data_IF_836780809525
#
_entry.id   IF_836780809525
#
_cell.length_a   1.000
_cell.length_b   1.000
_cell.length_c   1.000
_cell.angle_alpha   90.00
_cell.angle_beta   90.00
_cell.angle_gamma   90.00
#
_symmetry.space_group_name_H-M   'P 1'
#
loop_
_entity.id
_entity.type
_entity.pdbx_description
1 polymer ?
#
# COMPACT_ATOMS: atom_id res chain seq x y z
N UNK A 1 -1.75 32.13 -25.56
CA UNK A 1 -1.03 32.03 -24.04
C UNK A 1 -2.30 30.85 -22.93
N UNK A 2 -1.61 30.63 -22.64
CA UNK A 2 -2.61 29.62 -21.58
C UNK A 2 -2.80 30.32 -20.26
N UNK A 3 -4.17 29.99 -20.13
CA UNK A 3 -4.56 30.58 -18.56
C UNK A 3 -4.73 29.89 -17.31
N UNK A 4 -4.07 28.65 -17.55
CA UNK A 4 -4.21 27.68 -16.05
C UNK A 4 -3.07 26.76 -16.19
N UNK A 5 -2.83 26.07 -14.93
CA UNK A 5 -1.30 25.61 -14.59
C UNK A 5 -1.45 24.13 -15.50
N UNK A 6 0.06 23.96 -16.57
CA UNK A 6 -0.80 23.02 -17.73
C UNK A 6 0.11 21.50 -17.14
N UNK A 7 -0.55 20.85 -17.66
CA UNK A 7 0.64 19.39 -17.47
C UNK A 7 1.53 19.27 -18.47
N UNK A 8 2.69 18.46 -18.15
CA UNK A 8 4.16 18.40 -18.63
C UNK A 8 4.87 19.54 -18.00
N UNK A 9 4.93 20.41 -17.31
CA UNK A 9 5.32 21.44 -16.68
C UNK A 9 6.20 21.17 -15.56
N UNK A 10 7.63 21.08 -15.13
CA UNK A 10 8.26 20.81 -14.05
C UNK A 10 7.54 21.10 -12.97
N UNK A 11 7.12 22.40 -12.48
CA UNK A 11 6.86 23.23 -11.71
C UNK A 11 5.24 22.67 -10.89
N UNK A 12 4.40 21.98 -12.31
CA UNK A 12 2.90 22.11 -12.23
C UNK A 12 2.45 21.43 -10.84
N UNK A 13 2.48 20.51 -10.69
CA UNK A 13 2.59 19.02 -9.32
C UNK A 13 2.79 20.43 -8.24
N UNK A 14 3.97 20.71 -7.69
CA UNK A 14 4.41 21.55 -7.09
C UNK A 14 2.99 22.92 -6.66
N UNK A 15 2.72 23.88 -7.99
CA UNK A 15 2.20 24.43 -7.64
C UNK A 15 0.86 24.01 -6.84
N UNK A 16 -0.25 23.17 -7.90
CA UNK A 16 -1.21 22.92 -7.38
C UNK A 16 -1.11 22.71 -6.40
N UNK A 17 -0.31 21.43 -5.85
CA UNK A 17 -0.24 20.81 -4.05
C UNK A 17 0.04 21.70 -3.06
N UNK A 18 0.99 22.94 -3.64
CA UNK A 18 0.76 24.19 -2.43
C UNK A 18 -0.40 25.11 -2.37
N UNK A 19 -1.08 25.35 -3.74
CA UNK A 19 -2.17 25.98 -3.71
C UNK A 19 -3.08 25.52 -2.96
N UNK A 20 -3.31 23.82 -2.54
CA UNK A 20 -4.22 23.20 -1.78
C UNK A 20 -3.57 23.52 -0.18
N UNK A 21 -2.09 23.50 -0.24
CA UNK A 21 -1.61 23.33 1.57
C UNK A 21 -2.06 24.99 1.71
N UNK A 22 -1.82 26.17 0.87
CA UNK A 22 -2.35 27.17 1.45
C UNK A 22 -3.58 27.87 1.66
N UNK A 23 -4.49 26.73 0.75
CA UNK A 23 -6.00 27.14 1.25
C UNK A 23 -6.59 26.37 2.55
N UNK A 24 -5.99 24.93 2.45
CA UNK A 24 -6.08 24.40 4.35
C UNK A 24 -5.70 25.52 5.54
N UNK A 25 -4.67 26.35 5.03
CA UNK A 25 -4.07 27.13 6.22
C UNK A 25 -5.05 28.19 6.55
N UNK A 26 -5.96 28.69 5.40
CA UNK A 26 -6.36 30.14 5.43
C UNK A 26 -8.33 29.52 5.50
N UNK A 27 -8.38 28.22 5.69
CA UNK A 27 -9.67 27.14 6.42
C UNK A 27 -9.26 27.24 8.10
N UNK A 28 -8.33 27.11 8.22
CA UNK A 28 -8.25 26.58 9.78
C UNK A 28 -8.91 27.31 10.97
N UNK A 29 -8.50 28.54 10.49
CA UNK A 29 -9.46 29.35 11.60
C UNK A 29 -11.10 29.04 11.79
N UNK A 30 -11.53 28.96 10.41
CA UNK A 30 -13.20 28.82 9.73
C UNK A 30 -13.51 27.02 10.38
N UNK A 31 -12.69 26.44 9.72
CA UNK A 31 -13.24 24.65 10.40
C UNK A 31 -12.08 23.58 10.33
N UNK A 32 -11.39 23.65 11.57
CA UNK A 32 -10.00 23.13 11.70
C UNK A 32 -10.21 21.56 11.24
N UNK A 33 -11.39 20.96 11.04
CA UNK A 33 -11.65 19.33 10.11
C UNK A 33 -11.16 19.70 8.89
N UNK A 34 -11.89 20.32 7.92
CA UNK A 34 -12.21 20.73 7.02
C UNK A 34 -10.43 20.72 6.38
N UNK A 35 -9.69 21.88 7.19
CA UNK A 35 -8.61 22.25 6.73
C UNK A 35 -7.32 21.28 7.04
N UNK A 36 -7.65 20.12 8.06
CA UNK A 36 -6.84 18.80 7.81
C UNK A 36 -6.72 18.06 7.01
N UNK A 37 -8.46 17.85 6.56
CA UNK A 37 -8.73 16.91 5.21
C UNK A 37 -8.11 17.79 3.73
N UNK A 38 -8.10 18.93 3.93
CA UNK A 38 -7.67 19.67 2.77
C UNK A 38 -5.95 19.54 2.41
N UNK A 39 -5.38 19.38 3.82
CA UNK A 39 -3.71 19.50 3.96
C UNK A 39 -3.16 18.21 4.22
N UNK A 40 -3.80 16.79 4.32
CA UNK A 40 -3.49 15.44 4.86
C UNK A 40 -3.98 14.59 3.72
N UNK A 41 -5.58 14.67 3.54
CA UNK A 41 -6.04 13.53 2.71
C UNK A 41 -5.88 13.95 1.36
N UNK A 42 -5.42 14.57 0.81
CA UNK A 42 -5.04 14.94 -1.08
C UNK A 42 -3.75 14.27 -1.00
N UNK A 43 -4.08 12.96 -2.22
CA UNK A 43 -2.64 12.55 -2.74
C UNK A 43 -3.12 13.58 -4.09
N UNK A 44 -2.16 14.52 -4.60
CA UNK A 44 -2.26 15.28 -5.85
C UNK A 44 -3.41 15.81 -6.07
N UNK A 45 -4.15 15.39 -7.14
CA UNK A 45 -5.28 15.74 -7.33
C UNK A 45 -6.56 15.02 -6.73
N UNK A 46 -6.58 13.99 -6.05
CA UNK A 46 -7.23 12.82 -5.43
C UNK A 46 -7.24 12.93 -3.85
N UNK A 47 -8.60 13.30 -3.68
CA UNK A 47 -9.15 13.41 -1.99
C UNK A 47 -9.82 12.03 -1.68
N UNK A 48 -9.13 11.63 -0.79
CA UNK A 48 -9.28 10.38 0.02
C UNK A 48 -9.59 10.52 1.11
N UNK A 49 -10.64 10.52 1.75
CA UNK A 49 -11.30 11.10 3.04
C UNK A 49 -12.36 10.71 3.46
N UNK A 50 -12.83 10.13 4.63
CA UNK A 50 -14.28 9.59 5.31
C UNK A 50 -14.58 9.43 6.58
N UNK A 51 -15.56 8.95 7.22
CA UNK A 51 -16.07 9.62 8.43
C UNK A 51 -16.90 8.54 8.90
N UNK A 52 -17.41 8.40 10.04
CA UNK A 52 -17.97 7.83 10.84
C UNK A 52 -19.62 7.06 10.67
N UNK A 53 -20.23 8.34 9.73
CA UNK A 53 -21.74 8.73 9.72
C UNK A 53 -21.77 9.33 8.55
N UNK A 54 -22.61 8.71 8.31
CA UNK A 54 -23.21 9.42 6.58
C UNK A 54 -23.35 10.58 6.52
N UNK A 55 -24.14 11.35 7.45
CA UNK A 55 -24.50 12.74 7.71
C UNK A 55 -22.58 13.53 8.03
N UNK A 56 -21.67 12.80 8.74
CA UNK A 56 -20.67 13.40 8.63
C UNK A 56 -19.99 13.23 7.28
N UNK A 57 -20.08 12.70 6.53
CA UNK A 57 -19.24 12.28 5.16
C UNK A 57 -20.12 13.23 4.06
N UNK A 58 -21.55 13.47 4.14
CA UNK A 58 -21.68 14.44 3.58
C UNK A 58 -21.85 15.90 3.92
N UNK A 59 -22.08 16.37 4.79
CA UNK A 59 -21.13 17.40 5.55
C UNK A 59 -19.55 18.23 4.86
N UNK A 60 -18.50 17.08 5.15
CA UNK A 60 -17.27 16.80 5.25
C UNK A 60 -17.01 17.69 3.42
N UNK A 61 -18.03 16.39 2.46
CA UNK A 61 -18.33 16.66 1.07
C UNK A 61 -18.53 17.95 0.35
N UNK A 62 -19.72 18.53 1.22
CA UNK A 62 -20.23 19.83 0.77
C UNK A 62 -19.28 20.80 1.43
N UNK A 63 -18.48 20.87 2.74
CA UNK A 63 -17.76 21.75 3.07
C UNK A 63 -16.50 22.01 2.33
N UNK A 64 -15.74 20.59 1.91
CA UNK A 64 -14.47 20.95 0.95
C UNK A 64 -14.95 21.49 -0.37
N UNK A 65 -15.66 21.21 -1.08
CA UNK A 65 -16.12 21.34 -2.33
C UNK A 65 -16.58 23.09 -2.26
N UNK A 66 -17.21 23.52 -1.39
CA UNK A 66 -17.53 25.15 -1.17
C UNK A 66 -16.23 25.59 -1.24
N UNK A 67 -15.22 25.39 -0.01
CA UNK A 67 -13.82 25.90 0.10
C UNK A 67 -13.40 25.79 -0.89
N UNK A 68 -12.99 24.48 -1.85
CA UNK A 68 -12.23 24.16 -3.00
C UNK A 68 -12.60 25.07 -4.21
N UNK A 69 -14.06 25.20 -4.55
CA UNK A 69 -14.25 25.78 -5.78
C UNK A 69 -14.50 27.75 -5.50
N UNK A 70 -14.19 27.96 -4.05
CA UNK A 70 -13.49 29.20 -3.69
C UNK A 70 -12.08 30.15 -4.56
N UNK A 71 -11.44 28.75 -4.84
CA UNK A 71 -10.20 29.19 -4.95
C UNK A 71 -10.16 28.56 -6.59
N UNK A 72 -11.28 28.33 -7.59
CA UNK A 72 -11.39 27.69 -8.53
C UNK A 72 -10.77 25.99 -8.39
N UNK A 73 -11.21 25.66 -7.49
CA UNK A 73 -10.68 23.83 -7.13
C UNK A 73 -11.92 23.25 -7.54
N UNK A 74 -12.90 23.27 -8.31
CA UNK A 74 -13.68 21.99 -8.52
C UNK A 74 -13.84 20.72 -8.47
N UNK A 75 -14.27 20.13 -7.35
CA UNK A 75 -14.26 18.61 -6.93
C UNK A 75 -14.94 18.38 -8.19
N UNK A 76 -14.89 17.05 -8.61
CA UNK A 76 -16.19 15.82 -9.51
C UNK A 76 -15.71 14.62 -9.38
N UNK A 77 -16.83 14.09 -9.80
CA UNK A 77 -16.29 12.44 -10.27
C UNK A 77 -16.00 11.64 -8.59
N UNK A 78 -17.08 11.91 -7.10
CA UNK A 78 -17.21 11.13 -6.33
C UNK A 78 -17.55 10.08 -6.46
N UNK A 79 -16.47 9.61 -5.25
CA UNK A 79 -17.40 7.80 -5.02
C UNK A 79 -17.43 7.56 -3.54
N UNK A 80 -18.15 6.60 -3.06
CA UNK A 80 -18.65 6.44 -1.87
C UNK A 80 -18.58 4.73 -1.83
N UNK A 81 -18.67 4.16 -0.68
CA UNK A 81 -19.19 2.51 -0.60
C UNK A 81 -20.45 3.08 0.15
N UNK A 82 -21.39 4.08 0.28
CA UNK A 82 -22.34 4.83 0.40
C UNK A 82 -23.20 5.03 -0.43
N UNK A 83 -24.77 4.47 -1.16
CA UNK A 83 -25.40 5.22 -2.34
C UNK A 83 -25.47 6.26 -1.69
N UNK A 84 -26.51 7.11 -0.50
CA UNK A 84 -26.77 8.04 -0.13
C UNK A 84 -26.06 9.84 -0.26
N UNK A 85 -24.67 8.93 0.01
CA UNK A 85 -23.61 9.78 -0.19
C UNK A 85 -23.35 10.14 -1.63
N UNK A 86 -24.10 9.41 -2.68
CA UNK A 86 -23.85 9.49 -4.33
C UNK A 86 -25.26 9.67 -4.93
N UNK A 87 -26.40 10.11 -4.17
CA UNK A 87 -27.54 10.06 -4.93
C UNK A 87 -27.39 11.53 -5.74
N UNK A 88 -27.53 12.09 -5.37
CA UNK A 88 -26.88 13.54 -6.01
C UNK A 88 -26.44 13.52 -7.07
N UNK A 89 -25.63 12.31 -7.77
CA UNK A 89 -24.85 12.28 -9.23
C UNK A 89 -25.08 10.88 -9.41
N UNK A 90 -25.04 10.84 -10.63
CA UNK A 90 -26.28 10.19 -11.55
C UNK A 90 -25.55 8.98 -11.83
N UNK A 91 -24.42 7.99 -11.22
CA UNK A 91 -24.19 6.78 -11.39
C UNK A 91 -23.71 5.92 -10.45
N UNK A 92 -25.06 4.69 -10.46
CA UNK A 92 -25.02 3.60 -9.59
C UNK A 92 -24.38 2.71 -9.41
N UNK A 93 -23.64 2.02 -11.04
CA UNK A 93 -22.26 1.62 -10.37
C UNK A 93 -21.26 2.36 -11.50
N UNK A 94 -20.48 2.88 -10.74
CA UNK A 94 -18.59 3.18 -11.46
C UNK A 94 -17.74 1.55 -11.48
N UNK A 95 -17.50 1.17 -12.94
CA UNK A 95 -16.61 1.52 -13.08
C UNK A 95 -15.55 2.42 -13.56
N UNK A 96 -14.92 2.51 -12.31
CA UNK A 96 -13.73 3.52 -12.47
C UNK A 96 -12.95 3.74 -13.60
N UNK A 97 -13.45 4.07 -15.05
CA UNK A 97 -12.56 4.33 -15.92
C UNK A 97 -13.62 3.19 -17.68
N UNK A 98 -14.01 3.78 -18.23
CA UNK A 98 -13.48 3.57 -19.44
C UNK A 98 -12.21 4.48 -20.84
N UNK A 99 -11.49 4.04 -20.78
CA UNK A 99 -10.61 3.19 -21.46
C UNK A 99 -9.29 2.95 -21.41
N UNK A 100 -8.87 1.97 -21.68
CA UNK A 100 -7.40 1.37 -21.17
C UNK A 100 -6.48 2.03 -21.03
N UNK A 101 -6.99 3.14 -19.22
CA UNK A 101 -6.12 3.16 -18.36
C UNK A 101 -6.48 3.87 -16.93
N UNK A 102 -6.86 2.72 -16.07
CA UNK A 102 -7.44 2.43 -15.28
C UNK A 102 -6.86 1.82 -13.73
N UNK A 103 -6.47 3.60 -13.41
CA UNK A 103 -5.10 3.05 -12.01
C UNK A 103 -5.80 4.15 -10.87
N UNK A 104 -6.19 3.79 -9.88
CA UNK A 104 -6.24 4.95 -8.96
C UNK A 104 -4.85 4.28 -8.09
N UNK A 105 -4.13 5.02 -8.05
CA UNK A 105 -2.64 5.26 -6.89
C UNK A 105 -1.85 3.81 -7.73
N UNK A 106 -2.52 3.02 -8.41
CA UNK A 106 -2.50 1.70 -8.99
C UNK A 106 -2.77 0.70 -8.82
N UNK A 107 -4.42 0.80 -8.18
CA UNK A 107 -4.85 -0.42 -7.77
C UNK A 107 -6.58 0.24 -8.03
N UNK A 108 -7.25 -1.30 -7.85
CA UNK A 108 -8.50 -1.10 -8.51
C UNK A 108 -9.55 -1.14 -6.50
N UNK A 109 -10.52 -0.08 -7.03
CA UNK A 109 -11.48 -0.03 -5.82
C UNK A 109 -13.00 -0.41 -6.16
N UNK A 110 -13.62 -2.01 -5.43
CA UNK A 110 -14.66 -1.80 -5.10
C UNK A 110 -15.74 -1.24 -3.91
N UNK A 111 -16.23 -0.17 -4.38
CA UNK A 111 -16.97 0.21 -3.50
C UNK A 111 -17.84 -0.14 -2.89
N UNK A 112 -18.71 -1.07 -3.20
CA UNK A 112 -20.10 -1.89 -3.03
C UNK A 112 -19.80 -2.95 -2.02
N UNK A 113 -18.39 -2.94 -2.06
CA UNK A 113 -17.81 -4.46 -1.35
C UNK A 113 -16.69 -3.95 -0.03
N UNK A 114 -16.45 -2.63 -0.86
CA UNK A 114 -15.00 -1.89 -0.08
C UNK A 114 -13.91 -2.66 0.09
N UNK A 115 -13.34 -3.51 -1.17
CA UNK A 115 -12.43 -4.13 -1.07
C UNK A 115 -11.59 -3.60 -2.32
N UNK A 116 -10.09 -4.04 -2.07
CA UNK A 116 -9.27 -3.79 -2.77
C UNK A 116 -9.60 -5.04 -4.11
N UNK A 117 -9.06 -4.68 -5.17
CA UNK A 117 -8.68 -5.56 -6.48
C UNK A 117 -7.52 -5.61 -7.39
N UNK A 118 -7.03 -6.40 -7.92
CA UNK A 118 -5.95 -6.62 -8.97
C UNK A 118 -6.61 -6.43 -10.12
N UNK A 119 -5.93 -6.10 -11.41
CA UNK A 119 -6.93 -6.47 -12.49
C UNK A 119 -5.04 -6.52 -13.33
N UNK A 120 -4.72 -7.64 -14.01
CA UNK A 120 -3.71 -8.52 -14.64
C UNK A 120 -4.50 -8.44 -16.00
N UNK A 121 -3.48 -7.97 -17.04
CA UNK A 121 -3.80 -8.76 -18.20
C UNK A 121 -2.84 -9.39 -19.02
N UNK A 122 -3.26 -10.46 -18.87
CA UNK A 122 -2.25 -12.00 -18.75
C UNK A 122 -2.94 -12.49 -20.86
N UNK A 123 -1.76 -11.45 -21.77
CA UNK A 123 -2.20 -11.54 -22.97
C UNK A 123 -0.91 -12.55 -23.67
N UNK A 124 -1.94 -13.67 -24.09
CA UNK A 124 -0.80 -14.99 -24.95
C UNK A 124 -0.23 -14.32 -25.31
N UNK A 125 1.39 -14.21 -25.01
CA UNK A 125 2.69 -14.02 -26.24
C UNK A 125 3.41 -15.09 -26.66
N UNK A 126 2.96 -15.24 -27.88
CA UNK A 126 3.96 -16.36 -28.32
C UNK A 126 5.43 -16.41 -28.62
N UNK A 127 6.09 -14.90 -27.66
CA UNK A 127 7.86 -14.75 -27.62
C UNK A 127 7.50 -14.14 -26.43
N UNK A 128 8.52 -14.79 -25.56
CA UNK A 128 9.16 -13.88 -24.46
C UNK A 128 10.40 -13.91 -24.67
N UNK A 129 10.66 -12.42 -24.56
CA UNK A 129 11.85 -11.71 -24.33
C UNK A 129 12.23 -11.25 -23.05
N UNK A 130 13.24 -10.97 -22.99
CA UNK A 130 13.84 -10.15 -21.05
C UNK A 130 12.94 -8.77 -21.07
N UNK A 131 12.63 -7.72 -21.96
CA UNK A 131 11.70 -7.15 -22.70
C UNK A 131 10.25 -7.20 -21.82
N UNK A 132 9.56 -8.09 -22.83
CA UNK A 132 8.04 -8.88 -22.57
C UNK A 132 8.00 -9.11 -21.18
N UNK A 133 8.66 -10.12 -20.43
CA UNK A 133 8.54 -10.29 -19.11
C UNK A 133 8.59 -8.87 -18.64
N UNK A 134 9.79 -8.63 -18.29
CA UNK A 134 9.92 -6.92 -17.84
C UNK A 134 8.30 -6.14 -17.43
N UNK A 135 8.21 -6.07 -18.58
CA UNK A 135 6.95 -5.21 -18.93
C UNK A 135 5.85 -5.80 -18.41
N UNK A 136 5.66 -7.48 -18.43
CA UNK A 136 4.23 -8.33 -17.67
C UNK A 136 4.58 -8.15 -16.21
N UNK A 137 5.65 -7.79 -15.44
CA UNK A 137 5.97 -7.83 -14.46
C UNK A 137 5.71 -6.35 -13.56
N UNK A 138 6.19 -5.66 -14.34
CA UNK A 138 6.03 -4.05 -13.56
C UNK A 138 4.94 -4.03 -13.95
N UNK A 139 3.71 -4.45 -14.42
CA UNK A 139 1.89 -4.38 -14.79
C UNK A 139 1.71 -4.61 -12.63
N UNK A 140 2.22 -5.58 -12.21
CA UNK A 140 1.80 -6.36 -10.68
C UNK A 140 2.39 -4.74 -10.16
N UNK A 141 1.42 -4.10 -9.79
CA UNK A 141 1.37 -2.53 -9.04
C UNK A 141 0.92 -2.80 -7.73
N UNK A 142 1.80 -3.28 -6.70
CA UNK A 142 1.50 -3.55 -4.86
C UNK A 142 2.34 -2.64 -4.15
N UNK A 143 1.49 -1.50 -3.91
CA UNK A 143 2.40 -0.53 -3.14
C UNK A 143 1.79 -0.52 -1.68
N UNK A 144 1.09 -1.28 -1.36
CA UNK A 144 1.19 -1.78 0.36
C UNK A 144 2.10 -3.13 0.88
N UNK A 145 2.37 -4.02 -0.33
CA UNK A 145 3.10 -5.47 -0.37
C UNK A 145 1.55 -6.47 0.03
N UNK A 146 1.04 -6.58 -0.93
CA UNK A 146 -0.45 -7.38 -0.42
C UNK A 146 -0.03 -8.52 -0.96
N UNK A 147 0.76 -8.18 -2.26
CA UNK A 147 1.07 -9.43 -3.31
C UNK A 147 2.70 -9.68 -2.66
N UNK A 148 2.97 -9.40 -1.85
CA UNK A 148 4.09 -9.98 -1.41
C UNK A 148 5.14 -11.52 -1.88
N UNK A 149 4.42 -12.94 -1.86
CA UNK A 149 4.59 -13.83 -2.40
C UNK A 149 4.77 -13.92 -3.96
N UNK A 150 4.04 -13.14 -5.26
CA UNK A 150 4.07 -13.07 -6.15
C UNK A 150 5.29 -12.22 -6.74
N UNK A 151 5.22 -10.82 -5.85
CA UNK A 151 6.12 -9.97 -6.05
C UNK A 151 7.57 -10.68 -5.60
N UNK A 152 7.73 -11.46 -5.00
CA UNK A 152 8.59 -12.30 -4.04
C UNK A 152 9.28 -13.03 -5.65
N UNK A 153 8.45 -14.15 -6.19
CA UNK A 153 8.77 -14.99 -7.34
C UNK A 153 9.20 -13.78 -8.84
N UNK A 154 8.49 -12.69 -8.99
CA UNK A 154 8.46 -11.79 -9.86
C UNK A 154 10.29 -11.19 -10.28
N UNK A 155 10.51 -11.07 -8.48
CA UNK A 155 11.43 -10.21 -8.41
C UNK A 155 13.06 -10.90 -8.40
N UNK A 156 12.55 -12.51 -8.27
CA UNK A 156 13.66 -13.83 -8.40
C UNK A 156 13.74 -13.77 -9.81
N UNK A 157 12.76 -13.64 -10.85
CA UNK A 157 12.49 -13.72 -11.92
C UNK A 157 13.81 -12.89 -12.35
N UNK A 158 13.25 -11.53 -11.96
CA UNK A 158 14.38 -10.18 -12.86
C UNK A 158 15.91 -10.53 -12.78
N UNK A 159 15.87 -10.94 -10.95
CA UNK A 159 17.12 -11.24 -10.63
C UNK A 159 18.27 -12.09 -11.57
N UNK A 160 17.45 -13.20 -12.03
CA UNK A 160 18.34 -14.28 -13.18
C UNK A 160 18.18 -13.45 -14.29
N UNK A 161 17.34 -13.03 -14.71
CA UNK A 161 17.27 -12.48 -16.29
C UNK A 161 18.15 -11.27 -16.10
N UNK A 162 18.49 -10.55 -15.37
CA UNK A 162 19.74 -9.65 -15.35
C UNK A 162 21.31 -10.17 -15.12
N UNK A 163 21.15 -11.49 -15.05
CA UNK A 163 22.50 -12.57 -14.88
C UNK A 163 22.72 -13.03 -16.21
N UNK A 164 22.04 -13.17 -17.16
CA UNK A 164 22.12 -13.78 -18.51
C UNK A 164 22.91 -12.71 -18.95
N UNK A 165 22.71 -11.63 -19.03
CA UNK A 165 23.43 -10.43 -19.72
C UNK A 165 23.18 -10.30 -21.26
N UNK A 166 21.69 -10.33 -21.46
CA UNK A 166 21.13 -11.02 -22.87
C UNK A 166 20.86 -9.41 -23.36
N UNK A 167 20.44 -9.34 -24.65
CA UNK A 167 19.90 -7.85 -24.96
C UNK A 167 18.20 -8.42 -24.71
N UNK A 168 17.48 -7.06 -24.66
CA UNK A 168 16.34 -6.58 -24.51
C UNK A 168 15.35 -7.63 -25.14
N UNK A 169 15.69 -7.97 -26.55
CA UNK A 169 15.19 -8.63 -27.37
C UNK A 169 15.21 -10.18 -27.57
N UNK A 170 16.32 -10.70 -26.86
CA UNK A 170 16.83 -11.78 -27.17
C UNK A 170 16.37 -12.83 -26.60
N UNK A 171 15.97 -14.41 -27.23
CA UNK A 171 15.76 -15.78 -26.59
C UNK A 171 16.58 -15.90 -25.03
N UNK A 172 15.54 -15.65 -23.90
CA UNK A 172 15.72 -16.06 -22.43
C UNK A 172 16.07 -17.99 -22.69
N UNK A 173 16.88 -18.19 -21.68
CA UNK A 173 17.40 -19.65 -21.24
C UNK A 173 15.75 -20.71 -21.09
N UNK A 174 15.86 -21.64 -21.15
CA UNK A 174 14.59 -22.44 -21.29
C UNK A 174 14.60 -22.25 -19.37
N UNK A 175 15.64 -23.15 -18.61
CA UNK A 175 15.10 -22.66 -16.82
C UNK A 175 14.49 -21.77 -16.75
N UNK A 176 14.84 -20.39 -16.78
CA UNK A 176 14.53 -19.19 -17.24
C UNK A 176 12.93 -19.16 -17.94
N UNK A 177 12.72 -19.78 -19.08
CA UNK A 177 11.41 -19.27 -19.73
C UNK A 177 10.14 -20.51 -18.25
N UNK A 178 11.21 -21.59 -18.12
CA UNK A 178 10.11 -22.67 -17.94
C UNK A 178 9.40 -22.07 -16.24
N UNK A 179 10.35 -21.44 -15.53
CA UNK A 179 9.94 -21.17 -14.40
C UNK A 179 8.98 -19.68 -14.18
N UNK A 180 9.41 -18.57 -15.62
CA UNK A 180 8.39 -17.84 -16.05
C UNK A 180 6.85 -18.49 -16.27
N UNK A 181 6.87 -19.24 -17.53
CA UNK A 181 5.77 -19.88 -17.66
C UNK A 181 4.88 -20.43 -16.20
N UNK A 182 5.24 -20.92 -15.39
CA UNK A 182 4.56 -21.67 -14.48
C UNK A 182 4.10 -20.37 -13.55
N UNK A 183 4.92 -18.98 -13.51
CA UNK A 183 4.41 -17.88 -12.68
C UNK A 183 3.23 -17.50 -13.41
N UNK A 184 3.56 -16.91 -14.54
CA UNK A 184 2.52 -16.38 -15.56
C UNK A 184 0.98 -16.84 -15.88
N UNK A 185 1.26 -18.09 -15.79
CA UNK A 185 -0.09 -19.21 -15.75
C UNK A 185 -1.08 -18.78 -14.82
N UNK A 186 -0.66 -18.41 -13.40
CA UNK A 186 -1.34 -18.45 -12.09
C UNK A 186 -1.47 -16.92 -12.11
N UNK A 187 -0.80 -16.03 -12.92
CA UNK A 187 -1.02 -14.67 -12.98
C UNK A 187 -2.47 -14.12 -12.65
N UNK A 188 -3.07 -15.05 -13.98
CA UNK A 188 -4.21 -14.61 -13.74
C UNK A 188 -5.52 -14.37 -12.86
N UNK A 189 -5.18 -15.73 -11.48
CA UNK A 189 -5.93 -16.36 -10.57
C UNK A 189 -6.11 -14.26 -9.68
N UNK A 190 -4.47 -13.88 -9.61
CA UNK A 190 -5.10 -12.57 -8.76
C UNK A 190 -6.19 -11.61 -9.74
N UNK A 191 -6.62 -11.86 -10.60
CA UNK A 191 -8.27 -10.96 -10.71
C UNK A 191 -9.34 -11.30 -9.98
N UNK A 192 -9.05 -12.47 -9.06
CA UNK A 192 -10.03 -12.89 -8.67
C UNK A 192 -9.91 -12.47 -6.66
N UNK A 193 -8.58 -12.20 -6.82
CA UNK A 193 -8.04 -11.52 -5.31
C UNK A 193 -8.98 -10.36 -5.13
N UNK A 194 -9.57 -10.86 -3.55
CA UNK A 194 -10.04 -9.64 -3.14
C UNK A 194 -9.54 -9.16 -1.81
N UNK A 195 -9.41 -7.74 -1.57
CA UNK A 195 -8.35 -7.91 -0.07
C UNK A 195 -9.70 -6.41 0.57
N UNK A 196 -10.43 -6.70 1.75
CA UNK A 196 -10.85 -5.99 2.65
C UNK A 196 -10.01 -4.20 2.78
N UNK A 197 -10.51 -3.34 2.70
CA UNK A 197 -9.91 -1.86 2.76
C UNK A 197 -10.29 -1.50 4.33
N UNK A 198 -11.25 -1.90 5.01
CA UNK A 198 -11.23 -2.13 6.49
C UNK A 198 -10.42 -2.41 7.32
N UNK A 199 -9.87 -2.56 7.93
CA UNK A 199 -8.60 -2.48 8.73
C UNK A 199 -9.21 -3.06 10.39
N UNK A 200 -10.47 -2.09 11.06
CA UNK A 200 -10.52 -2.50 12.39
C UNK A 200 -12.22 -2.61 12.26
N UNK A 201 -12.32 -3.62 12.92
CA UNK A 201 -13.29 -3.89 14.10
C UNK A 201 -14.65 -2.49 14.66
N UNK A 202 -15.67 -1.94 13.69
CA UNK A 202 -16.57 -1.12 14.53
C UNK A 202 -16.30 -1.12 16.07
N UNK A 203 -16.42 -0.41 16.53
CA UNK A 203 -16.50 -0.33 17.93
C UNK A 203 -15.09 -0.96 19.06
N UNK A 204 -13.98 -0.60 18.13
CA UNK A 204 -12.94 -1.39 18.91
C UNK A 204 -12.48 -0.93 20.26
N UNK A 205 -12.00 -1.83 21.03
CA UNK A 205 -11.65 -1.01 22.40
C UNK A 205 -10.04 -1.12 22.42
N UNK A 206 -9.67 -1.99 21.65
CA UNK A 206 -8.01 -2.39 21.45
C UNK A 206 -7.60 -2.65 20.31
N UNK A 207 -6.87 -1.99 20.04
CA UNK A 207 -6.16 -1.82 18.54
C UNK A 207 -4.12 -2.10 18.31
N UNK A 208 -3.27 -3.34 18.68
CA UNK A 208 -2.28 -3.93 18.75
C UNK A 208 -2.43 -3.64 17.00
N UNK A 209 -0.41 -3.58 16.87
CA UNK A 209 0.43 -3.95 15.75
C UNK A 209 1.16 -5.26 15.80
N UNK A 210 1.40 -5.88 15.26
CA UNK A 210 2.04 -7.02 15.27
C UNK A 210 2.84 -7.43 13.95
N UNK A 211 4.40 -7.21 13.92
CA UNK A 211 4.76 -6.74 12.85
C UNK A 211 5.86 -8.44 13.18
N UNK A 212 6.13 -9.37 12.15
CA UNK A 212 7.00 -10.24 11.84
C UNK A 212 7.83 -10.32 10.73
N UNK A 213 9.17 -10.65 11.11
CA UNK A 213 10.28 -10.66 10.53
C UNK A 213 10.27 -12.08 10.19
N UNK A 214 11.13 -12.56 8.65
CA UNK A 214 11.56 -13.92 8.24
C UNK A 214 12.34 -13.62 7.12
N UNK A 215 13.20 -14.76 7.36
CA UNK A 215 14.44 -14.88 6.36
C UNK A 215 14.75 -16.36 5.32
N UNK A 216 15.01 -16.19 4.52
CA UNK A 216 15.92 -17.70 3.98
C UNK A 216 16.82 -17.63 2.89
N UNK A 217 17.18 -18.64 2.50
CA UNK A 217 18.80 -17.97 1.21
C UNK A 217 18.16 -17.53 0.42
N UNK A 218 16.96 -17.35 -0.27
CA UNK A 218 16.21 -17.15 -1.42
C UNK A 218 15.85 -14.92 -1.19
N UNK A 219 15.36 -14.57 0.01
CA UNK A 219 15.37 -13.26 0.55
C UNK A 219 14.61 -13.37 1.72
N UNK A 220 14.53 -12.02 2.00
CA UNK A 220 13.89 -11.97 2.97
C UNK A 220 12.49 -10.81 3.57
N UNK A 221 12.02 -10.93 4.38
CA UNK A 221 10.59 -10.14 4.15
C UNK A 221 10.18 -9.29 5.42
N UNK A 222 9.28 -8.47 5.69
CA UNK A 222 8.58 -8.41 6.77
C UNK A 222 7.26 -8.00 6.94
N UNK A 223 6.77 -8.12 7.50
CA UNK A 223 5.09 -8.15 7.45
C UNK A 223 4.25 -7.28 8.36
N UNK A 224 3.38 -6.10 8.47
CA UNK A 224 2.62 -5.94 9.54
C UNK A 224 0.92 -6.16 9.48
N UNK A 225 0.60 -6.74 10.28
CA UNK A 225 -0.76 -6.95 11.08
C UNK A 225 -1.07 -5.56 12.13
N UNK A 226 -2.78 -5.64 11.54
CA UNK A 226 -3.48 -4.66 12.66
C UNK A 226 -4.04 -6.44 13.72
N UNK A 227 -4.05 -5.95 14.33
CA UNK A 227 -5.37 -6.65 15.58
C UNK A 227 -6.24 -5.83 15.72
N UNK A 228 -7.52 -5.86 16.02
CA UNK A 228 -8.29 -5.47 16.88
C UNK A 228 -9.71 -6.26 17.35
N UNK A 229 -9.69 -5.24 18.34
CA UNK A 229 -11.43 -6.38 19.24
C UNK A 229 -12.06 -5.17 19.78
N UNK A 230 -13.14 -5.85 20.03
CA UNK A 230 -14.51 -4.95 19.88
C UNK A 230 -14.84 -5.33 21.44
N UNK A 231 -15.97 -4.43 22.21
CA UNK A 231 -16.31 -4.80 23.35
C UNK A 231 -17.01 -6.12 23.79
N UNK A 232 -17.32 -6.59 22.74
CA UNK A 232 -18.21 -7.90 22.62
C UNK A 232 -17.29 -9.10 22.78
N UNK A 233 -15.62 -8.69 22.45
CA UNK A 233 -14.64 -9.91 22.25
C UNK A 233 -14.52 -10.43 20.45
N UNK A 234 -15.29 -9.47 19.45
CA UNK A 234 -14.40 -9.99 18.30
C UNK A 234 -14.06 -9.26 17.96
N UNK A 235 -12.50 -10.20 17.34
CA UNK A 235 -11.47 -9.84 17.21
C UNK A 235 -11.04 -10.06 15.31
N UNK A 236 -10.29 -9.08 15.16
CA UNK A 236 -10.06 -9.44 13.68
C UNK A 236 -8.59 -8.98 13.38
N UNK A 237 -8.07 -9.58 12.33
CA UNK A 237 -6.38 -9.69 12.19
C UNK A 237 -6.61 -8.94 10.76
N UNK A 238 -5.90 -7.99 10.46
CA UNK A 238 -5.67 -7.49 8.74
C UNK A 238 -4.23 -7.19 8.59
N UNK A 239 -3.85 -7.72 7.53
CA UNK A 239 -2.42 -7.59 6.45
C UNK A 239 -2.43 -5.72 6.25
N UNK A 240 -1.91 -5.02 7.05
CA UNK A 240 -1.42 -3.93 6.79
C UNK A 240 -0.73 -3.42 5.46
N UNK A 241 0.53 -3.74 5.56
CA UNK A 241 1.50 -4.19 5.01
C UNK A 241 2.44 -4.99 4.51
N UNK A 242 3.34 -5.26 3.89
CA UNK A 242 4.42 -5.97 4.14
C UNK A 242 5.39 -5.44 2.89
N UNK A 243 7.06 -5.86 2.72
CA UNK A 243 7.89 -5.58 2.14
C UNK A 243 8.94 -6.91 2.08
N UNK A 244 9.04 -7.32 0.82
CA UNK A 244 10.63 -8.21 0.45
C UNK A 244 11.29 -7.22 -0.27
N UNK A 245 12.61 -8.42 0.06
CA UNK A 245 14.17 -8.16 -0.73
C UNK A 245 14.32 -9.39 -0.91
N UNK A 246 14.94 -9.27 -2.12
CA UNK A 246 15.63 -10.79 -3.07
C UNK A 246 17.05 -10.84 -2.14
N UNK A 247 17.84 -11.86 -1.78
CA UNK A 247 19.11 -12.06 -1.27
C UNK A 247 19.99 -11.91 -2.61
N UNK A 248 21.12 -10.89 -2.09
CA UNK A 248 22.19 -10.42 -2.67
C UNK A 248 22.90 -12.10 -3.50
N UNK A 249 22.99 -12.04 -4.49
CA UNK A 249 23.71 -13.05 -5.50
C UNK A 249 25.08 -13.59 -4.47
N UNK A 250 25.60 -11.95 -3.67
CA UNK A 250 26.57 -12.42 -2.91
C UNK A 250 26.45 -13.31 -2.13
N UNK A 251 27.12 -14.76 -1.63
CA UNK A 251 27.00 -15.70 0.16
C UNK A 251 26.38 -14.46 0.67
N UNK A 252 25.42 -14.79 1.49
CA UNK A 252 24.81 -13.99 2.78
C UNK A 252 24.99 -15.18 3.83
N UNK A 253 24.94 -15.03 5.09
CA UNK A 253 24.85 -16.08 5.68
C UNK A 253 23.14 -15.68 6.16
N UNK A 254 22.36 -17.14 6.76
CA UNK A 254 21.22 -16.76 7.09
C UNK A 254 21.05 -15.83 8.19
N UNK A 255 21.68 -15.97 9.46
CA UNK A 255 21.46 -14.78 10.32
C UNK A 255 21.59 -13.60 9.85
N UNK A 256 22.32 -13.60 9.01
CA UNK A 256 22.66 -11.85 8.54
C UNK A 256 21.33 -11.60 8.14
N UNK A 257 20.76 -12.33 6.55
CA UNK A 257 19.45 -12.07 6.68
C UNK A 257 18.59 -12.27 7.33
N UNK A 258 18.50 -12.50 8.61
CA UNK A 258 17.23 -12.52 9.25
C UNK A 258 17.28 -11.26 10.26
N UNK A 259 18.59 -10.43 10.48
CA UNK A 259 19.04 -9.44 11.10
C UNK A 259 18.20 -8.29 9.84
N UNK A 260 18.64 -8.46 8.57
CA UNK A 260 18.18 -7.73 7.60
C UNK A 260 16.31 -7.51 7.55
N UNK A 261 16.37 -8.94 7.65
CA UNK A 261 14.35 -8.75 7.65
C UNK A 261 14.13 -8.17 8.95
N UNK A 262 14.84 -8.31 10.03
CA UNK A 262 14.09 -7.48 11.21
C UNK A 262 14.54 -6.17 11.15
N UNK A 263 15.43 -5.41 10.62
CA UNK A 263 15.81 -4.10 10.40
C UNK A 263 14.60 -3.83 9.59
N UNK A 264 14.36 -4.60 8.50
CA UNK A 264 13.54 -4.11 7.58
C UNK A 264 11.73 -4.15 8.06
N UNK A 265 11.54 -4.81 8.92
CA UNK A 265 10.57 -4.70 10.00
C UNK A 265 10.70 -3.30 10.43
N UNK A 266 11.37 -2.87 11.12
CA UNK A 266 11.23 -1.67 11.86
C UNK A 266 11.51 -0.35 10.92
N UNK A 267 11.98 -0.54 10.04
CA UNK A 267 11.97 0.35 9.05
C UNK A 267 10.47 0.56 8.13
N UNK A 268 9.79 -0.62 8.16
CA UNK A 268 8.43 -0.34 7.96
C UNK A 268 7.19 0.14 8.56
N UNK A 269 7.14 -0.51 10.44
CA UNK A 269 7.09 -0.20 11.56
C UNK A 269 6.87 1.60 12.02
N UNK A 270 8.09 1.99 11.40
CA UNK A 270 7.83 3.82 11.55
C UNK A 270 7.83 4.14 10.56
N UNK A 271 7.41 3.95 9.29
CA UNK A 271 6.54 4.31 7.97
C UNK A 271 4.77 4.37 8.61
N UNK A 272 4.70 3.42 9.15
CA UNK A 272 3.37 2.69 9.23
C UNK A 272 2.87 3.69 10.25
N UNK A 273 3.56 3.65 10.88
CA UNK A 273 3.02 5.07 12.71
C UNK A 273 2.73 6.57 12.27
N UNK A 274 4.01 6.51 10.98
CA UNK A 274 4.08 7.78 10.84
C UNK A 274 3.04 8.47 9.65
N UNK A 275 2.58 7.23 8.69
CA UNK A 275 1.23 7.44 8.12
C UNK A 275 -0.17 7.54 8.39
N UNK A 276 0.03 6.52 9.59
CA UNK A 276 -1.86 6.38 10.37
C UNK A 276 -1.47 6.91 10.92
N UNK A 277 -3.34 8.05 10.87
CA UNK A 277 -3.21 8.62 12.24
C UNK A 277 -4.43 7.89 12.71
N UNK A 278 -3.91 6.77 13.64
CA UNK A 278 -4.68 6.07 14.40
C UNK A 278 -3.89 5.89 15.76
N UNK A 279 -4.31 5.70 16.96
CA UNK A 279 -3.84 4.92 18.07
C UNK A 279 -3.68 4.05 18.01
N UNK A 280 -2.12 3.64 18.35
CA UNK A 280 -2.17 1.76 19.09
C UNK A 280 -1.87 1.98 20.24
N UNK A 281 -2.55 0.77 20.91
CA UNK A 281 -2.48 0.30 22.24
C UNK A 281 -1.24 -0.11 22.41
N UNK A 282 -0.54 -1.52 21.50
CA UNK A 282 0.59 -2.35 21.90
C UNK A 282 1.05 -2.34 20.24
N UNK A 283 2.11 -2.39 20.47
CA UNK A 283 3.06 -2.93 19.48
C UNK A 283 3.76 -4.49 19.55
N UNK A 284 3.96 -5.10 18.83
CA UNK A 284 4.86 -6.48 18.79
C UNK A 284 5.27 -6.97 17.93
N UNK A 285 6.45 -7.45 18.02
CA UNK A 285 7.78 -7.93 16.93
C UNK A 285 8.01 -9.47 16.94
N UNK A 286 7.70 -10.00 16.24
CA UNK A 286 8.49 -11.76 16.06
C UNK A 286 8.88 -11.85 15.25
N UNK A 287 10.06 -12.86 15.97
CA UNK A 287 11.49 -13.73 14.87
C UNK A 287 11.37 -15.08 15.33
N UNK A 288 11.43 -16.09 14.43
CA UNK A 288 12.00 -17.11 15.29
C UNK A 288 13.22 -17.16 14.76
N UNK A 289 13.99 -16.02 14.61
CA UNK A 289 15.57 -16.24 14.77
C UNK A 289 16.41 -15.54 16.31
N UNK A 290 16.78 -16.52 16.66
CA UNK A 290 17.31 -16.20 18.16
C UNK A 290 18.34 -15.22 18.37
N UNK A 291 19.02 -14.80 17.03
CA UNK A 291 20.02 -13.73 16.74
C UNK A 291 19.91 -12.39 16.67
N UNK A 292 18.24 -12.67 16.09
CA UNK A 292 17.01 -10.74 16.63
C UNK A 292 17.20 -10.61 17.81
N UNK A 293 17.33 -11.49 18.54
CA UNK A 293 17.07 -11.20 19.85
C UNK A 293 18.36 -10.81 21.12
N UNK A 294 19.47 -11.48 20.37
CA UNK A 294 20.84 -11.16 20.97
C UNK A 294 21.50 -9.83 21.27
N UNK A 295 21.63 -8.88 22.13
CA UNK A 295 22.06 -7.40 21.71
C UNK A 295 23.66 -7.43 21.79
N UNK A 296 24.12 -6.76 20.63
CA UNK A 296 25.30 -6.59 20.39
C UNK A 296 26.02 -5.49 21.67
N UNK A 297 25.37 -6.00 22.85
CA UNK A 297 26.16 -5.53 23.82
C UNK A 297 25.94 -5.91 25.23
N UNK A 298 27.01 -5.34 26.52
CA UNK A 298 26.78 -6.29 27.34
C UNK A 298 25.43 -5.79 28.06
N UNK A 299 25.43 -6.67 29.66
CA UNK A 299 23.69 -6.60 29.55
C UNK A 299 23.10 -5.63 30.27
N UNK A 300 22.42 -5.30 29.55
CA UNK A 300 21.16 -4.52 30.07
C UNK A 300 20.01 -4.58 29.73
N UNK A 301 18.93 -4.90 29.67
CA UNK A 301 17.79 -4.87 29.10
C UNK A 301 17.78 -6.57 28.49
N UNK A 302 16.92 -7.47 28.81
CA UNK A 302 16.66 -9.09 28.81
C UNK A 302 15.82 -8.73 27.31
N UNK A 303 16.62 -9.39 25.94
CA UNK A 303 15.03 -9.97 24.84
C UNK A 303 14.95 -11.64 25.07
N UNK A 304 13.72 -12.30 25.58
CA UNK A 304 13.56 -13.43 25.54
C UNK A 304 12.56 -13.77 24.46
N UNK A 305 12.42 -15.30 23.72
CA UNK A 305 12.37 -15.41 22.59
C UNK A 305 10.84 -15.61 22.88
N UNK A 306 9.60 -15.89 21.72
CA UNK A 306 8.34 -16.53 22.24
C UNK A 306 7.37 -15.41 23.65
N UNK A 307 7.88 -14.25 23.57
CA UNK A 307 6.91 -13.44 24.29
C UNK A 307 7.42 -11.95 23.62
N UNK A 308 6.04 -10.80 23.74
CA UNK A 308 5.97 -9.79 22.93
C UNK A 308 7.01 -8.70 23.95
N UNK A 309 7.89 -8.12 23.15
CA UNK A 309 8.87 -7.60 23.51
C UNK A 309 8.42 -6.38 22.43
N UNK A 310 7.54 -5.21 23.07
CA UNK A 310 8.06 -3.23 23.31
C UNK A 310 6.69 -3.16 23.86
N UNK A 311 6.63 -3.07 25.19
CA UNK A 311 5.74 -2.04 24.99
C UNK A 311 6.31 -0.79 25.79
N UNK A 312 6.14 0.08 24.23
CA UNK A 312 6.50 1.41 23.97
C UNK A 312 4.68 2.10 24.50
N UNK A 313 4.94 2.62 25.64
CA UNK A 313 4.07 3.78 25.89
C UNK A 313 4.64 5.03 24.92
N UNK A 314 3.37 5.13 23.88
CA UNK A 314 3.25 6.51 23.08
C UNK A 314 3.57 7.39 23.70
#
# INVERSE_FOLDING_TARGET
MLKTVTYGTAPASHLATRCLKELSIRCSQENSIISRIIAEDFYVDDLCTGGSTVQEVLNIKQQVSRILLSAGFELRKFYCNVAEVIENTLEQTVHIGESSSNKKLGLYWDTANATFKYSINVQLSQRFTTRTILSCIAQIFDPLGLLVPVVMLAKIIIQKLGQCKKSWDESIPLDILTSYRGFYSQLGDLNDLEVSRKIRVSRHVLVELHGFADANETGYGACIHLRSVNGDGHCSVSLLCSKTRVASMKTTTIPRLELCAAFLLAELYRRVIGSLNISFDKSFFWSDSTIVFTPKTPPDNTFRGMTPILNHPV
#
